data_IF_999268104691
#
_entry.id   IF_999268104691
#
_cell.length_a   1.000
_cell.length_b   1.000
_cell.length_c   1.000
_cell.angle_alpha   90.00
_cell.angle_beta   90.00
_cell.angle_gamma   90.00
#
_symmetry.space_group_name_H-M   'P 1'
#
loop_
_entity.id
_entity.type
_entity.pdbx_description
1 polymer ?
#
# COMPACT_ATOMS: atom_id res chain seq x y z
N UNK A 1 13.45 -4.04 -7.12
CA UNK A 1 13.98 -4.52 -5.51
C UNK A 1 12.88 -5.51 -5.07
N UNK A 2 12.96 -6.60 -4.62
CA UNK A 2 11.25 -6.88 -3.81
C UNK A 2 11.63 -6.81 -2.22
N UNK A 3 10.95 -7.72 -1.67
CA UNK A 3 10.92 -7.47 -0.34
C UNK A 3 12.03 -7.64 0.67
N UNK A 4 12.53 -8.51 0.17
CA UNK A 4 14.16 -9.11 0.97
C UNK A 4 14.55 -8.20 0.70
N UNK A 5 15.19 -7.90 -0.19
CA UNK A 5 16.09 -6.90 -0.74
C UNK A 5 16.06 -5.24 0.37
N UNK A 6 14.49 -5.04 0.37
CA UNK A 6 13.68 -4.09 1.33
C UNK A 6 14.18 -4.20 2.41
N UNK A 7 14.21 -4.89 3.02
CA UNK A 7 14.01 -5.90 4.73
C UNK A 7 16.00 -5.55 4.22
N UNK A 8 16.59 -5.76 3.63
CA UNK A 8 18.57 -5.58 3.95
C UNK A 8 18.67 -4.32 4.23
N UNK A 9 18.22 -3.18 2.76
CA UNK A 9 18.59 -2.13 3.05
C UNK A 9 17.89 -0.95 4.39
N UNK A 10 16.79 -1.46 4.98
CA UNK A 10 16.03 -1.15 6.49
C UNK A 10 17.03 -1.68 7.32
N UNK A 11 17.35 -3.02 6.95
CA UNK A 11 18.58 -3.31 8.46
C UNK A 11 20.27 -2.71 8.48
N UNK A 12 20.33 -2.29 7.52
CA UNK A 12 21.54 -1.53 6.70
C UNK A 12 21.10 0.08 7.57
N UNK A 13 20.23 0.42 7.66
CA UNK A 13 19.92 1.66 7.74
C UNK A 13 19.27 2.21 9.35
N UNK A 14 19.36 0.79 9.82
CA UNK A 14 18.90 0.82 11.24
C UNK A 14 20.29 0.78 12.12
N UNK A 15 21.06 0.35 11.63
CA UNK A 15 22.93 0.01 12.27
C UNK A 15 22.87 -1.22 12.06
N UNK A 16 24.77 -1.55 12.39
CA UNK A 16 25.12 -3.38 12.00
C UNK A 16 24.81 -4.00 13.31
N UNK A 17 24.42 -3.61 14.37
CA UNK A 17 23.48 -4.49 15.69
C UNK A 17 21.90 -4.92 15.24
N UNK A 18 21.25 -4.52 14.16
CA UNK A 18 20.19 -4.84 13.90
C UNK A 18 20.19 -6.54 13.35
N UNK A 19 19.27 -7.39 13.53
CA UNK A 19 19.04 -8.33 12.91
C UNK A 19 18.31 -8.20 11.53
N UNK A 20 18.29 -9.47 10.82
CA UNK A 20 17.50 -9.34 9.87
C UNK A 20 16.34 -9.33 10.09
N UNK A 21 15.71 -10.32 11.12
CA UNK A 21 14.42 -10.44 11.81
C UNK A 21 13.69 -9.55 12.46
N UNK A 22 14.60 -8.51 12.97
CA UNK A 22 14.36 -6.65 13.91
C UNK A 22 13.78 -5.88 12.64
N UNK A 23 14.56 -6.40 11.41
CA UNK A 23 14.07 -5.37 10.11
C UNK A 23 13.01 -5.98 9.73
N UNK A 24 13.22 -7.06 9.28
CA UNK A 24 11.54 -7.63 8.71
C UNK A 24 10.19 -7.43 9.94
N UNK A 25 10.32 -7.23 11.34
CA UNK A 25 9.46 -6.96 12.34
C UNK A 25 9.43 -5.38 11.74
N UNK A 26 10.04 -4.62 11.72
CA UNK A 26 9.95 -3.29 11.71
C UNK A 26 9.46 -3.47 10.37
N UNK A 27 9.73 -3.70 9.07
CA UNK A 27 8.92 -3.54 8.40
C UNK A 27 7.30 -3.90 8.00
N UNK A 28 7.28 -4.95 8.91
CA UNK A 28 5.85 -5.71 8.65
C UNK A 28 4.83 -4.57 9.71
N UNK A 29 5.46 -4.22 11.23
CA UNK A 29 4.71 -3.28 11.77
C UNK A 29 4.17 -1.77 10.67
N UNK A 30 5.11 -1.55 10.33
CA UNK A 30 5.33 -0.37 9.30
C UNK A 30 4.15 -0.43 8.79
N UNK A 31 3.83 -1.50 7.57
CA UNK A 31 2.65 -1.88 6.84
C UNK A 31 1.76 -2.20 7.13
N UNK A 32 1.78 -3.00 8.17
CA UNK A 32 0.42 -3.10 8.63
C UNK A 32 -0.32 -1.58 9.68
N UNK A 33 0.59 -0.80 9.83
CA UNK A 33 -0.19 0.08 10.67
C UNK A 33 -0.77 1.56 9.69
N UNK A 34 -0.15 1.35 8.05
CA UNK A 34 -0.60 2.07 7.44
C UNK A 34 -1.56 1.66 7.05
N UNK A 35 -2.28 0.13 6.61
CA UNK A 35 -3.15 -0.71 6.42
C UNK A 35 -4.31 -0.30 7.40
N UNK A 36 -3.81 -0.32 8.21
CA UNK A 36 -5.07 0.30 9.44
C UNK A 36 -5.45 1.50 9.79
N UNK A 37 -4.85 2.30 9.61
CA UNK A 37 -4.63 3.75 9.12
C UNK A 37 -5.34 4.41 8.18
N UNK A 38 -4.94 3.54 6.69
CA UNK A 38 -6.24 3.98 5.92
C UNK A 38 -7.53 3.17 6.16
N UNK A 39 -8.02 2.06 6.61
CA UNK A 39 -8.91 1.38 6.61
C UNK A 39 -9.65 2.29 7.91
N UNK A 40 -9.15 2.79 9.01
CA UNK A 40 -9.67 3.56 10.09
C UNK A 40 -10.42 5.06 9.34
N UNK A 41 -8.98 5.83 9.01
CA UNK A 41 -9.41 6.92 8.70
C UNK A 41 -9.45 7.69 7.25
N UNK A 42 -9.30 6.58 6.16
CA UNK A 42 -9.19 6.62 4.75
C UNK A 42 -7.96 7.36 4.08
N UNK A 43 -7.13 7.40 5.37
CA UNK A 43 -6.04 8.11 4.54
C UNK A 43 -4.83 7.59 5.75
N UNK A 44 -3.70 8.07 4.99
CA UNK A 44 -2.25 8.04 5.67
C UNK A 44 -1.85 8.84 5.12
N UNK A 45 -1.28 10.10 5.44
CA UNK A 45 -0.14 10.90 4.90
C UNK A 45 1.68 11.14 5.53
N UNK A 46 2.27 10.60 4.84
CA UNK A 46 3.50 10.64 5.33
C UNK A 46 4.28 11.92 5.00
N UNK A 47 4.93 12.95 6.01
CA UNK A 47 5.33 13.98 5.01
C UNK A 47 6.24 13.92 4.20
N UNK A 48 6.88 14.84 3.00
CA UNK A 48 8.15 13.91 2.38
C UNK A 48 8.30 12.76 1.90
N UNK A 49 6.98 11.90 2.21
CA UNK A 49 7.07 11.02 1.38
C UNK A 49 5.79 10.78 -0.13
N UNK A 50 4.78 10.34 0.72
CA UNK A 50 3.49 10.76 -0.01
C UNK A 50 2.18 10.26 0.66
N UNK A 51 0.96 10.01 0.25
CA UNK A 51 -0.08 9.62 0.84
C UNK A 51 -0.84 8.35 0.46
N UNK A 52 -1.16 7.35 0.92
CA UNK A 52 -2.06 6.42 1.13
C UNK A 52 -3.44 6.91 1.40
N UNK A 53 -4.45 6.26 0.16
CA UNK A 53 -5.72 6.94 0.71
C UNK A 53 -6.73 5.91 0.24
N UNK A 54 -7.67 5.42 0.77
CA UNK A 54 -8.85 4.61 0.00
C UNK A 54 -9.40 5.14 -1.00
N UNK A 55 -9.67 4.52 -2.25
CA UNK A 55 -10.26 4.69 -3.55
C UNK A 55 -11.16 3.65 -3.42
N UNK A 56 -12.25 4.54 -3.61
CA UNK A 56 -13.63 3.37 -3.83
C UNK A 56 -14.12 3.18 -5.06
N UNK A 57 -14.45 2.25 -6.10
CA UNK A 57 -14.90 1.81 -7.06
C UNK A 57 -16.13 1.91 -7.28
N UNK A 58 -17.20 2.54 -7.60
CA UNK A 58 -18.47 1.98 -7.91
C UNK A 58 -18.76 1.02 -8.28
N UNK A 59 -20.03 -0.04 -7.80
CA UNK A 59 -20.69 -1.06 -8.30
C UNK A 59 -20.97 -0.44 -9.75
N UNK A 60 -20.81 -1.45 -11.05
CA UNK A 60 -21.44 -0.91 -12.24
C UNK A 60 -21.95 -2.76 -12.69
N UNK A 61 -22.03 -2.27 -14.20
CA UNK A 61 -22.69 -3.55 -14.77
C UNK A 61 -21.75 -3.67 -15.96
N UNK A 62 -21.08 -4.67 -16.07
CA UNK A 62 -20.29 -5.13 -17.32
C UNK A 62 -20.92 -6.17 -18.18
N UNK A 63 -20.30 -5.98 -19.33
CA UNK A 63 -21.31 -7.24 -20.51
C UNK A 63 -19.81 -8.37 -20.15
N UNK A 64 -19.76 -9.45 -20.45
CA UNK A 64 -19.22 -10.79 -20.78
C UNK A 64 -19.07 -10.89 -22.33
N UNK A 65 -17.80 -10.41 -22.96
CA UNK A 65 -17.35 -10.37 -24.15
C UNK A 65 -17.92 -11.69 -25.18
N UNK A 66 -17.98 -12.97 -24.09
CA UNK A 66 -17.97 -14.20 -25.05
C UNK A 66 -19.40 -14.63 -25.37
N UNK A 67 -20.42 -14.03 -24.20
CA UNK A 67 -21.49 -14.42 -24.00
C UNK A 67 -22.54 -13.49 -24.05
N UNK A 68 -22.00 -12.23 -23.87
CA UNK A 68 -22.65 -10.69 -23.93
C UNK A 68 -23.88 -10.67 -22.93
N UNK A 69 -23.62 -11.25 -21.62
CA UNK A 69 -24.39 -11.47 -20.45
C UNK A 69 -24.18 -9.94 -19.44
N UNK A 70 -24.71 -9.67 -18.85
CA UNK A 70 -24.63 -8.61 -18.04
C UNK A 70 -24.19 -8.97 -16.99
N UNK A 71 -22.84 -8.83 -16.00
CA UNK A 71 -22.48 -8.68 -15.29
C UNK A 71 -22.54 -7.85 -14.01
N UNK A 72 -22.84 -8.25 -13.13
CA UNK A 72 -22.56 -6.87 -12.04
C UNK A 72 -21.22 -6.82 -11.19
N UNK A 73 -20.52 -6.04 -11.51
CA UNK A 73 -19.27 -5.55 -10.95
C UNK A 73 -19.46 -4.85 -9.22
N UNK A 74 -19.40 -5.85 -8.28
CA UNK A 74 -19.55 -5.28 -7.00
C UNK A 74 -18.38 -4.22 -6.75
N UNK A 75 -19.26 -3.30 -5.81
CA UNK A 75 -18.17 -2.12 -5.26
C UNK A 75 -17.34 -2.32 -4.91
N UNK A 76 -16.05 -2.00 -5.13
CA UNK A 76 -14.44 -2.39 -4.44
C UNK A 76 -13.76 -1.39 -3.59
N UNK A 77 -13.23 -1.75 -2.72
CA UNK A 77 -12.24 -0.33 -2.01
C UNK A 77 -10.71 -0.73 -2.28
N UNK A 78 -9.61 0.17 -2.65
CA UNK A 78 -8.40 0.10 -2.90
C UNK A 78 -7.30 0.95 -2.42
N UNK A 79 -6.36 0.74 -1.98
CA UNK A 79 -5.75 1.64 -1.51
C UNK A 79 -4.93 2.23 -2.83
N UNK A 80 -4.62 3.74 -2.77
CA UNK A 80 -4.10 4.63 -3.89
C UNK A 80 -3.24 5.18 -3.24
N UNK A 81 -1.65 5.20 -4.20
CA UNK A 81 -0.25 5.86 -3.25
C UNK A 81 -0.05 7.14 -4.48
N UNK A 82 -0.15 8.35 -3.71
CA UNK A 82 0.16 9.60 -4.51
C UNK A 82 1.23 10.09 -3.79
N UNK A 83 2.77 10.02 -4.51
CA UNK A 83 4.24 10.39 -4.03
C UNK A 83 4.08 12.02 -3.80
N UNK A 84 4.85 12.30 -2.54
CA UNK A 84 5.01 13.64 -2.61
C UNK A 84 5.98 14.26 -3.37
N UNK A 85 5.84 15.98 -3.46
CA UNK A 85 6.94 16.71 -4.76
C UNK A 85 8.20 16.05 -3.84
N UNK A 86 8.75 16.19 -2.65
CA UNK A 86 9.67 15.58 -2.23
C UNK A 86 10.47 14.22 -2.49
N UNK A 87 9.30 13.50 -3.12
CA UNK A 87 9.74 11.65 -2.64
C UNK A 87 10.00 11.85 -4.35
N UNK A 88 9.47 13.13 -5.34
CA UNK A 88 9.96 13.30 -7.01
C UNK A 88 11.08 13.72 -7.32
N UNK A 89 11.98 14.29 -6.63
CA UNK A 89 12.97 14.86 -6.80
C UNK A 89 14.08 14.46 -6.48
#
# INVERSE_FOLDING_TARGET
MNKAQLIELIQNKLGADTTKKHAEEALAAVLESIKEGVQESGKVQIIGFGTFATKTREARTGRYPKTGKAINIPASKTVAFKASSALKD
#
